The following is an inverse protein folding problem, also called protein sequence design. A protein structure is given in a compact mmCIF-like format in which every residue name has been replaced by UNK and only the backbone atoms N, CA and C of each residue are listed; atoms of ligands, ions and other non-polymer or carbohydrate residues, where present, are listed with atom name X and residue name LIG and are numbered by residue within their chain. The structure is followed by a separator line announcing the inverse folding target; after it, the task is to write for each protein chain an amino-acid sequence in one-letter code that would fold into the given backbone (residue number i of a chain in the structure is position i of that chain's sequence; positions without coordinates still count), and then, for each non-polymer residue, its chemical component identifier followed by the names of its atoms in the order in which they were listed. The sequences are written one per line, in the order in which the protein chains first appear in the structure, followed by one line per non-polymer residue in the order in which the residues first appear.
data_IF_072311111136
#
_entry.id   IF_072311111136
#
_cell.length_a   1.000
_cell.length_b   1.000
_cell.length_c   1.000
_cell.angle_alpha   90.00
_cell.angle_beta   90.00
_cell.angle_gamma   90.00
#
_symmetry.space_group_name_H-M   'P 1'
#
loop_
_entity.id
_entity.type
_entity.pdbx_description
1 polymer ?
#
# COMPACT_ATOMS: atom_id res chain seq x y z
N UNK A 1 25.16 5.46 -9.00
CA UNK A 1 23.66 4.60 -8.98
C UNK A 1 23.46 4.11 -7.75
N UNK A 2 23.32 4.87 -6.86
CA UNK A 2 22.40 4.01 -5.58
C UNK A 2 20.80 4.58 -5.27
N UNK A 3 20.22 4.70 -6.28
CA UNK A 3 18.79 5.41 -5.82
C UNK A 3 17.87 4.38 -6.13
N UNK A 4 17.79 3.02 -5.87
CA UNK A 4 17.27 2.43 -6.19
C UNK A 4 16.97 1.02 -5.17
N UNK A 5 17.62 1.12 -4.18
CA UNK A 5 17.14 0.81 -3.14
C UNK A 5 15.41 1.20 -2.54
N UNK A 6 14.53 0.98 -2.72
CA UNK A 6 13.10 1.53 -2.46
C UNK A 6 13.09 1.95 -0.90
N UNK A 7 12.27 3.68 -1.19
CA UNK A 7 12.44 4.17 0.16
C UNK A 7 12.27 3.30 1.43
N UNK A 8 11.17 2.36 1.17
CA UNK A 8 10.74 2.18 2.66
C UNK A 8 11.64 1.00 2.86
N UNK A 9 12.60 0.31 2.00
CA UNK A 9 13.37 -0.79 2.26
C UNK A 9 15.02 0.11 3.36
N UNK A 10 14.93 0.50 2.78
CA UNK A 10 16.19 1.60 3.19
C UNK A 10 15.93 1.74 4.50
N UNK A 11 14.58 2.39 5.21
CA UNK A 11 13.88 3.00 6.34
C UNK A 11 13.63 1.67 6.67
N UNK A 12 13.31 0.90 6.54
CA UNK A 12 12.88 -0.27 7.26
C UNK A 12 14.69 -1.23 7.47
N UNK A 13 15.46 -1.25 6.74
CA UNK A 13 16.93 -1.88 6.47
C UNK A 13 17.50 -1.06 7.51
N UNK A 14 17.50 0.63 7.45
CA UNK A 14 18.04 1.33 8.58
C UNK A 14 18.21 0.83 10.11
N UNK A 15 16.91 0.86 10.19
CA UNK A 15 16.33 0.27 11.32
C UNK A 15 16.84 -1.13 12.18
N UNK A 16 17.03 -2.17 10.55
CA UNK A 16 17.44 -3.42 10.68
C UNK A 16 19.17 -3.18 11.35
N UNK A 17 20.30 -2.47 10.83
CA UNK A 17 21.41 -2.14 10.63
C UNK A 17 21.63 -1.22 12.25
N UNK A 18 20.64 -0.49 12.55
CA UNK A 18 20.63 0.33 14.20
C UNK A 18 20.31 -0.88 14.82
N UNK A 19 20.34 -1.95 14.61
CA UNK A 19 20.07 -2.86 15.68
C UNK A 19 18.26 -3.67 16.00
N UNK A 20 17.50 -2.69 15.33
CA UNK A 20 15.95 -3.15 15.40
C UNK A 20 15.51 -4.80 14.97
N UNK A 21 16.58 -5.95 14.96
CA UNK A 21 16.06 -7.02 14.66
C UNK A 21 15.09 -7.58 15.27
N UNK A 22 14.67 -7.17 16.48
CA UNK A 22 13.73 -8.04 17.55
C UNK A 22 12.77 -6.92 17.57
N UNK A 23 11.87 -7.37 17.52
CA UNK A 23 10.03 -6.68 17.97
C UNK A 23 10.15 -5.65 19.47
N UNK A 24 11.11 -6.00 20.22
CA UNK A 24 11.34 -4.79 20.98
C UNK A 24 11.45 -3.72 20.92
N UNK A 25 11.59 -3.55 19.66
CA UNK A 25 12.25 -2.11 19.19
C UNK A 25 10.72 -1.24 18.59
N UNK A 26 9.92 -2.26 18.16
CA UNK A 26 8.56 -1.55 17.54
C UNK A 26 7.89 -1.59 18.97
N UNK A 27 7.70 -2.36 19.67
CA UNK A 27 7.13 -1.90 20.91
C UNK A 27 7.49 -0.71 21.72
N UNK A 28 9.09 -0.65 21.91
CA UNK A 28 9.65 0.44 22.67
C UNK A 28 9.08 1.65 21.67
N UNK A 29 9.01 1.78 20.85
CA UNK A 29 8.36 2.86 19.53
C UNK A 29 7.51 3.34 19.74
N UNK A 30 6.55 1.95 19.82
CA UNK A 30 4.65 1.96 19.94
C UNK A 30 4.44 3.14 21.27
N UNK A 31 5.25 2.32 22.12
CA UNK A 31 5.09 3.11 24.02
C UNK A 31 5.50 4.27 23.73
N UNK A 32 6.61 4.71 22.92
CA UNK A 32 7.06 6.15 22.99
C UNK A 32 6.01 7.19 22.03
N UNK A 33 5.30 6.35 20.99
CA UNK A 33 4.40 7.36 20.35
C UNK A 33 3.22 7.33 21.15
N UNK A 34 2.91 6.45 22.24
CA UNK A 34 1.79 6.88 23.26
C UNK A 34 1.84 7.60 24.14
N UNK A 35 3.48 7.62 24.71
CA UNK A 35 3.94 8.85 25.37
C UNK A 35 3.60 10.18 25.02
N UNK A 36 4.23 9.84 23.41
CA UNK A 36 4.01 12.03 22.49
C UNK A 36 2.85 11.80 22.21
N UNK A 37 1.46 11.21 22.22
CA UNK A 37 0.09 11.17 21.71
C UNK A 37 -0.29 13.33 22.50
N UNK A 38 0.39 13.28 24.32
CA UNK A 38 -0.11 14.60 24.39
C UNK A 38 0.53 15.83 23.96
N UNK A 39 1.45 15.47 23.20
CA UNK A 39 2.71 16.43 22.50
C UNK A 39 2.11 16.62 21.08
N UNK A 40 1.10 15.40 20.73
CA UNK A 40 0.39 15.40 18.84
C UNK A 40 -0.06 17.24 18.99
N UNK A 41 -0.23 17.92 19.36
CA UNK A 41 -0.96 19.62 19.09
C UNK A 41 0.40 20.39 18.69
N UNK A 42 1.70 19.77 19.16
CA UNK A 42 2.79 20.66 18.89
C UNK A 42 3.37 20.30 17.18
N UNK A 43 3.29 19.35 16.99
CA UNK A 43 3.53 18.46 14.94
C UNK A 43 2.27 19.13 14.92
N UNK A 44 0.86 19.39 15.15
CA UNK A 44 -0.08 19.95 14.34
C UNK A 44 0.36 21.76 14.23
N UNK A 45 1.17 22.01 15.24
CA UNK A 45 1.64 23.52 14.40
C UNK A 45 2.71 23.98 12.98
N UNK A 46 3.16 22.49 12.94
CA UNK A 46 4.09 22.84 11.77
C UNK A 46 3.35 23.53 10.46
N UNK A 47 3.38 24.24 10.04
CA UNK A 47 3.34 24.77 8.56
C UNK A 47 3.00 23.89 7.80
N UNK A 48 2.05 23.47 6.98
CA UNK A 48 1.72 22.25 5.52
C UNK A 48 2.89 22.66 4.32
N UNK A 49 3.25 24.20 4.56
CA UNK A 49 4.17 23.87 3.19
C UNK A 49 6.01 23.60 3.50
N UNK A 50 6.02 22.92 4.93
CA UNK A 50 7.51 22.39 5.11
C UNK A 50 6.98 20.78 4.87
N UNK A 51 5.77 20.21 5.05
CA UNK A 51 5.62 18.88 4.84
C UNK A 51 5.40 18.55 3.51
N UNK A 52 5.11 19.23 2.48
CA UNK A 52 4.79 19.21 1.09
C UNK A 52 5.99 18.22 0.64
N UNK A 53 7.40 19.15 0.74
CA UNK A 53 8.32 18.42 -0.17
C UNK A 53 8.73 17.23 0.22
N UNK A 54 8.69 16.75 1.84
CA UNK A 54 8.50 15.56 2.34
C UNK A 54 7.87 14.70 1.49
N UNK A 55 6.64 14.40 1.47
CA UNK A 55 5.09 14.31 1.13
C UNK A 55 6.02 13.71 -0.72
N UNK A 56 6.34 14.86 -1.39
CA UNK A 56 6.85 14.85 -3.01
C UNK A 56 8.00 13.66 -2.76
N UNK A 57 8.95 13.88 -1.97
CA UNK A 57 9.97 12.52 -2.08
C UNK A 57 9.95 11.12 -1.70
N UNK A 58 8.73 10.91 -0.56
CA UNK A 58 8.23 9.88 -0.72
C UNK A 58 7.27 9.34 -1.25
N UNK A 59 6.37 9.99 -2.14
CA UNK A 59 5.66 9.71 -3.37
C UNK A 59 6.86 9.22 -4.53
N UNK A 60 7.77 10.28 -4.58
CA UNK A 60 8.76 9.58 -5.70
C UNK A 60 9.66 8.76 -5.42
N UNK A 61 9.63 8.06 -4.23
CA UNK A 61 10.51 6.28 -3.49
C UNK A 61 8.94 5.61 -3.66
N UNK A 62 7.95 5.83 -3.52
CA UNK A 62 6.90 4.47 -3.65
C UNK A 62 6.98 4.10 -5.66
N UNK A 63 7.61 5.30 -6.62
CA UNK A 63 7.39 4.70 -7.88
C UNK A 63 8.38 3.20 -7.53
N UNK A 64 9.49 3.75 -7.03
CA UNK A 64 10.61 2.32 -7.54
C UNK A 64 9.38 0.91 -6.80
N UNK A 65 8.77 1.03 -6.51
CA UNK A 65 7.49 -0.02 -6.02
C UNK A 65 7.24 -0.50 -7.41
N UNK A 66 6.88 0.31 -8.43
CA UNK A 66 6.10 -0.20 -9.18
C UNK A 66 7.05 -0.83 -10.54
N UNK A 67 8.84 -0.34 -10.23
CA UNK A 67 9.23 -1.48 -11.40
C UNK A 67 9.67 -2.83 -10.46
N UNK A 68 8.84 -3.72 -9.49
CA UNK A 68 8.95 -4.40 -9.16
C UNK A 68 7.47 -5.33 -9.49
N UNK A 69 7.16 -4.74 -10.48
CA UNK A 69 5.83 -5.41 -10.76
C UNK A 69 6.26 -6.19 -12.32
N UNK A 70 5.79 -7.54 -12.62
CA UNK A 70 5.44 -7.95 -14.03
C UNK A 70 5.05 -7.79 -14.61
N UNK A 71 5.15 -6.67 -15.90
CA UNK A 71 4.79 -6.36 -16.70
C UNK A 71 4.72 -7.10 -17.89
N UNK A 72 5.63 -8.03 -18.01
CA UNK A 72 5.47 -9.29 -19.31
C UNK A 72 4.08 -10.15 -18.85
N UNK A 73 3.47 -10.26 -17.62
CA UNK A 73 2.60 -11.29 -17.41
C UNK A 73 1.68 -10.29 -17.62
N UNK A 74 0.37 -10.34 -18.78
CA UNK A 74 -0.53 -9.66 -18.70
C UNK A 74 -1.42 -10.03 -17.65
N UNK A 75 -1.25 -10.82 -17.12
CA UNK A 75 -3.00 -11.31 -15.19
C UNK A 75 -2.07 -10.59 -14.49
N UNK A 76 -1.04 -10.26 -14.07
CA UNK A 76 -0.16 -9.28 -13.56
C UNK A 76 -0.56 -7.82 -13.71
N UNK A 77 0.07 -7.31 -14.64
CA UNK A 77 -0.39 -6.04 -15.42
C UNK A 77 -1.32 -5.48 -15.47
N UNK A 78 -2.65 -5.80 -15.95
CA UNK A 78 -3.77 -5.90 -15.80
C UNK A 78 -4.16 -5.04 -15.14
N UNK A 79 -4.01 -5.90 -13.54
CA UNK A 79 -4.66 -5.24 -12.48
C UNK A 79 -4.02 -4.14 -11.71
N UNK A 80 -2.47 -4.22 -11.64
CA UNK A 80 -1.72 -3.39 -11.34
C UNK A 80 -1.80 -1.76 -11.94
N UNK A 81 -1.97 -2.10 -13.30
CA UNK A 81 -2.27 -0.71 -13.69
C UNK A 81 -3.82 -0.30 -13.24
N UNK A 82 -4.46 -0.87 -13.12
CA UNK A 82 -5.92 -1.04 -12.39
C UNK A 82 -5.78 -0.11 -11.50
N UNK A 83 -5.00 -0.43 -10.25
CA UNK A 83 -4.39 0.07 -8.94
C UNK A 83 -3.87 1.35 -8.64
N UNK A 84 -3.05 1.32 -9.76
CA UNK A 84 -2.22 3.04 -10.10
C UNK A 84 -3.09 3.74 -10.53
N UNK A 85 -4.30 3.56 -11.31
CA UNK A 85 -5.24 4.84 -11.88
C UNK A 85 -6.29 5.26 -11.37
N UNK A 86 -7.14 3.79 -10.52
CA UNK A 86 -8.19 3.41 -9.69
C UNK A 86 -7.94 4.56 -8.38
N UNK A 87 -7.28 4.10 -7.35
CA UNK A 87 -6.53 4.65 -6.42
C UNK A 87 -7.12 6.62 -6.93
N UNK A 88 -6.21 7.13 -7.14
CA UNK A 88 -6.49 8.61 -7.42
C UNK A 88 -7.55 8.96 -8.44
N UNK A 89 -7.91 8.16 -9.22
CA UNK A 89 -9.24 8.72 -9.77
C UNK A 89 -10.36 8.46 -8.65
N UNK A 90 -10.62 7.37 -7.99
CA UNK A 90 -11.85 7.07 -7.17
C UNK A 90 -11.53 7.70 -5.71
N UNK A 91 -10.22 8.42 -5.66
CA UNK A 91 -10.37 9.69 -4.29
C UNK A 91 -10.43 8.66 -2.74
N UNK A 92 -10.32 7.32 -3.38
CA UNK A 92 -10.75 6.29 -2.31
C UNK A 92 -9.30 4.76 -2.23
N UNK A 93 -8.33 5.21 -1.36
CA UNK A 93 -7.44 3.77 -1.53
C UNK A 93 -8.28 2.68 -1.10
N UNK A 94 -9.05 2.47 -0.71
CA UNK A 94 -9.91 0.92 -0.16
C UNK A 94 -10.75 0.64 -1.73
N UNK A 95 -10.60 1.55 -2.04
CA UNK A 95 -12.03 0.89 -2.90
C UNK A 95 -11.14 1.09 -4.22
N UNK A 96 -10.41 1.04 -4.23
CA UNK A 96 -9.21 1.44 -5.29
C UNK A 96 -8.58 0.07 -5.93
N UNK A 97 -7.70 -0.11 -4.77
CA UNK A 97 -7.44 -1.94 -4.56
C UNK A 97 -8.40 -2.60 -4.24
N UNK A 98 -9.81 -2.35 -3.88
CA UNK A 98 -10.88 -3.83 -3.75
C UNK A 98 -11.03 -3.87 -5.74
N UNK A 99 -11.23 -2.81 -6.48
CA UNK A 99 -11.62 -2.83 -7.99
C UNK A 99 -10.50 -3.58 -8.28
N UNK A 100 -8.76 -3.04 -7.98
CA UNK A 100 -7.70 -4.24 -8.62
C UNK A 100 -7.20 -5.63 -8.42
N UNK A 101 -8.04 -5.68 -6.99
CA UNK A 101 -8.11 -7.28 -6.61
C UNK A 101 -9.43 -8.42 -7.47
N UNK A 102 -10.46 -7.43 -8.01
CA UNK A 102 -11.21 -8.12 -8.26
C UNK A 102 -10.76 -8.55 -9.87
N UNK A 103 -10.15 -7.27 -10.04
CA UNK A 103 -9.76 -7.86 -11.67
C UNK A 103 -8.61 -8.53 -11.63
N UNK A 104 -7.71 -8.75 -10.64
CA UNK A 104 -6.66 -9.71 -10.51
C UNK A 104 -7.10 -11.38 -10.86
N UNK A 105 -8.34 -11.69 -9.81
CA UNK A 105 -9.10 -12.83 -9.59
C UNK A 105 -9.87 -12.66 -11.07
N UNK A 106 -10.32 -11.73 -11.80
CA UNK A 106 -10.85 -12.44 -13.04
C UNK A 106 -10.33 -12.45 -14.22
N UNK A 107 -9.00 -11.81 -14.03
CA UNK A 107 -8.47 -11.99 -15.22
C UNK A 107 -7.40 -13.10 -15.12
N UNK A 108 -6.91 -13.57 -13.84
CA UNK A 108 -6.03 -14.85 -14.04
C UNK A 108 -7.68 -16.53 -13.86
N UNK A 109 -8.79 -16.50 -13.87
CA UNK A 109 -9.83 -17.29 -14.38
C UNK A 109 -9.81 -16.84 -15.29
N UNK A 110 -9.91 -15.45 -16.30
CA UNK A 110 -10.64 -15.70 -17.74
C UNK A 110 -8.84 -16.49 -18.51
N UNK A 111 -8.24 -15.74 -17.73
CA UNK A 111 -6.80 -16.50 -18.70
C UNK A 111 -6.37 -18.21 -18.59
N UNK A 112 -7.47 -19.00 -17.59
CA UNK A 112 -7.45 -20.24 -16.85
C UNK A 112 -6.18 -20.55 -16.30
N UNK A 113 -5.33 -19.54 -15.69
CA UNK A 113 -4.62 -19.79 -14.46
C UNK A 113 -5.26 -19.90 -12.88
N UNK A 114 -5.90 -20.59 -12.58
CA UNK A 114 -6.49 -20.90 -11.65
C UNK A 114 -5.74 -21.35 -10.53
N UNK A 115 -4.60 -22.19 -11.12
CA UNK A 115 -3.76 -22.52 -9.60
C UNK A 115 -3.15 -21.83 -9.10
N UNK A 116 -3.13 -20.31 -10.09
CA UNK A 116 -2.35 -19.08 -9.11
C UNK A 116 -3.03 -18.22 -8.35
N UNK A 117 -4.05 -19.18 -8.43
CA UNK A 117 -5.25 -17.84 -7.38
C UNK A 117 -5.36 -18.80 -6.00
N UNK A 118 -4.78 -18.17 -5.07
CA UNK A 118 -4.70 -18.15 -3.53
C UNK A 118 -5.84 -18.10 -3.09
N UNK A 119 -5.89 -19.19 -2.18
CA UNK A 119 -7.42 -19.10 -0.95
C UNK A 119 -7.54 -17.54 -0.67
N UNK A 120 -6.25 -17.40 0.41
CA UNK A 120 -6.46 -15.84 0.40
C UNK A 120 -6.57 -14.73 -0.63
N UNK A 121 -6.43 -14.85 -1.89
CA UNK A 121 -6.55 -14.03 -2.61
C UNK A 121 -8.21 -14.10 -2.86
N UNK A 122 -9.06 -14.92 -2.76
CA UNK A 122 -10.23 -15.86 -3.14
C UNK A 122 -11.47 -14.97 -2.10
N UNK A 123 -10.89 -15.15 -0.66
CA UNK A 123 -11.35 -14.12 0.02
C UNK A 123 -11.23 -13.03 0.47
N UNK A 124 -10.12 -12.27 0.01
CA UNK A 124 -10.21 -10.47 -0.29
C UNK A 124 -10.95 -10.34 -0.95
N UNK A 125 -10.95 -10.59 -2.60
CA UNK A 125 -11.87 -10.19 -3.61
C UNK A 125 -13.22 -10.79 -3.00
N UNK A 126 -13.83 -11.69 -2.76
CA UNK A 126 -15.08 -11.92 -1.76
C UNK A 126 -15.43 -10.28 -0.83
N UNK A 127 -14.66 -10.30 0.06
CA UNK A 127 -14.99 -9.34 0.98
C UNK A 127 -15.40 -8.13 0.55
N UNK A 128 -14.22 -7.39 -1.23
CA UNK A 128 -14.16 -6.55 -1.79
C UNK A 128 -15.79 -6.24 -2.32
N UNK A 129 -16.17 -7.95 -3.23
CA UNK A 129 -17.37 -7.81 -3.80
C UNK A 129 -18.58 -7.51 -3.06
N UNK A 130 -18.83 -8.31 -1.36
CA UNK A 130 -19.38 -7.89 -0.63
C UNK A 130 -19.63 -6.17 -0.29
N UNK A 131 -18.46 -5.59 0.04
CA UNK A 131 -18.61 -4.15 0.11
C UNK A 131 -18.83 -3.21 -1.03
N UNK A 132 -18.74 -3.82 -2.05
CA UNK A 132 -19.42 -3.13 -3.39
C UNK A 132 -20.50 -3.52 -4.07
N UNK A 133 -21.04 -4.29 -3.47
CA UNK A 133 -22.67 -4.78 -3.24
C UNK A 133 -23.10 -4.05 -2.08
N UNK A 134 -22.95 -3.93 -0.81
CA UNK A 134 -23.10 -3.30 0.52
C UNK A 134 -23.37 -1.51 -0.05
N UNK A 135 -22.28 -1.42 -0.54
CA UNK A 135 -22.25 0.69 -0.45
C UNK A 135 -23.13 1.41 -1.70
N UNK A 136 -24.27 0.39 -2.75
CA UNK A 136 -25.07 1.09 -2.85
C UNK A 136 -26.69 1.12 -1.75
N UNK A 137 -26.56 0.19 -0.81
CA UNK A 137 -27.18 0.09 0.00
C UNK A 137 -27.70 0.60 0.97
N UNK A 138 -26.85 1.47 1.28
CA UNK A 138 -26.53 2.48 2.13
C UNK A 138 -26.86 4.21 1.67
N UNK A 139 -27.60 4.66 1.04
CA UNK A 139 -28.24 5.61 0.54
C UNK A 139 -29.66 5.32 0.16
#
# INVERSE_FOLDING_TARGET
MEIERGGGQIESAAGIEAGGRTGLSSMATGLLFLLFLPLAPLAAAIPGFATAPVLILVGLMFMSVIRKIDLEDLTEAIPSFMAIISIPLIYSIATGIGLSFITYTLVKILSGRFREITPATVVITAVFIIYFLMLPSLH
#
